data_IF_803071353489
#
_entry.id   IF_803071353489
#
_cell.length_a   1.000
_cell.length_b   1.000
_cell.length_c   1.000
_cell.angle_alpha   90.00
_cell.angle_beta   90.00
_cell.angle_gamma   90.00
#
_symmetry.space_group_name_H-M   'P 1'
#
loop_
_entity.id
_entity.type
_entity.pdbx_description
1 polymer ?
#
# COMPACT_ATOMS: atom_id res chain seq x y z
N UNK A 1 20.02 -13.35 1.34
CA UNK A 1 20.37 -14.10 2.01
C UNK A 1 20.11 -13.93 3.59
N UNK A 2 20.57 -12.75 4.16
CA UNK A 2 20.77 -12.02 5.25
C UNK A 2 19.46 -11.93 5.66
N UNK A 3 19.01 -11.85 4.97
CA UNK A 3 17.35 -10.99 5.30
C UNK A 3 16.08 -12.92 6.18
N UNK A 4 17.13 -13.71 4.94
CA UNK A 4 16.18 -15.24 5.01
C UNK A 4 16.70 -15.97 6.54
N UNK A 5 18.07 -15.87 6.71
CA UNK A 5 18.81 -16.36 7.95
C UNK A 5 18.47 -15.79 9.39
N UNK A 6 18.23 -14.53 9.60
CA UNK A 6 17.85 -13.47 10.72
C UNK A 6 16.10 -13.87 10.65
N UNK A 7 14.85 -14.37 9.70
CA UNK A 7 13.89 -14.79 9.74
C UNK A 7 14.07 -15.70 9.90
N UNK A 8 14.55 -16.75 10.18
CA UNK A 8 14.43 -17.94 10.61
C UNK A 8 15.07 -18.37 12.03
N UNK A 9 16.30 -17.44 12.17
CA UNK A 9 16.56 -17.56 13.61
C UNK A 9 15.49 -16.86 14.15
N UNK A 10 14.72 -15.53 14.40
CA UNK A 10 13.71 -14.99 14.99
C UNK A 10 12.52 -16.11 15.29
N UNK A 11 12.49 -16.98 14.25
CA UNK A 11 11.40 -17.42 14.29
C UNK A 11 11.25 -18.50 15.04
N UNK A 12 12.39 -19.64 15.20
CA UNK A 12 13.07 -20.29 16.15
C UNK A 12 12.88 -20.21 17.64
N UNK A 13 13.09 -19.04 17.75
CA UNK A 13 13.20 -17.97 19.45
C UNK A 13 11.72 -17.67 19.57
N UNK A 14 10.67 -17.32 18.92
CA UNK A 14 9.56 -17.13 19.18
C UNK A 14 8.58 -18.17 20.03
N UNK A 15 8.96 -19.90 19.68
CA UNK A 15 7.51 -20.10 20.21
C UNK A 15 7.16 -20.64 21.47
N UNK A 16 7.85 -19.56 22.45
CA UNK A 16 7.62 -19.44 23.82
C UNK A 16 7.02 -18.12 24.55
N UNK A 17 6.95 -17.33 23.57
CA UNK A 17 6.00 -16.38 23.69
C UNK A 17 5.27 -16.16 22.65
N UNK A 18 3.58 -16.58 23.15
CA UNK A 18 2.45 -15.80 23.04
C UNK A 18 2.76 -14.51 23.15
N UNK A 19 3.43 -13.87 22.24
CA UNK A 19 3.27 -12.31 22.19
C UNK A 19 1.78 -12.05 22.23
N UNK A 20 0.71 -11.64 23.40
CA UNK A 20 0.30 -11.03 22.63
C UNK A 20 0.02 -10.03 22.09
N UNK A 21 -0.13 -10.09 20.98
CA UNK A 21 -1.19 -9.26 19.84
C UNK A 21 -1.67 -7.78 20.98
N UNK A 22 -0.87 -6.98 21.05
CA UNK A 22 -1.81 -6.16 21.88
C UNK A 22 -2.22 -5.48 20.55
N UNK A 23 -3.97 -6.24 19.91
CA UNK A 23 -4.75 -5.89 19.22
C UNK A 23 -4.86 -4.55 19.60
N UNK A 24 -4.05 -3.67 18.59
CA UNK A 24 -4.30 -1.85 18.29
C UNK A 24 -5.76 -2.42 17.45
N UNK A 25 -6.80 -2.14 17.66
CA UNK A 25 -8.15 -2.62 17.26
C UNK A 25 -8.10 -1.74 15.55
N UNK A 26 -8.75 -2.48 14.92
CA UNK A 26 -8.83 -1.73 13.47
C UNK A 26 -9.77 -0.38 13.47
N UNK A 27 -9.36 0.51 13.29
CA UNK A 27 -9.71 1.74 13.33
C UNK A 27 -10.21 2.08 12.20
N UNK A 28 -11.58 3.11 12.13
CA UNK A 28 -11.62 3.64 10.72
C UNK A 28 -10.74 5.30 10.89
N UNK A 29 -10.56 5.67 9.85
CA UNK A 29 -10.06 6.73 9.76
C UNK A 29 -11.25 7.64 9.77
N UNK A 30 -10.13 8.70 10.95
CA UNK A 30 -11.23 9.90 11.15
C UNK A 30 -11.44 10.66 10.22
N UNK A 31 -12.32 11.79 10.38
CA UNK A 31 -12.76 12.68 8.55
C UNK A 31 -11.74 13.78 9.06
N UNK A 32 -10.78 14.35 10.04
CA UNK A 32 -10.13 15.29 10.16
C UNK A 32 -8.97 14.54 9.72
N UNK A 33 -8.28 13.59 9.57
CA UNK A 33 -7.11 12.88 8.75
C UNK A 33 -7.23 12.73 7.45
N UNK A 34 -8.35 12.69 6.95
CA UNK A 34 -8.60 12.83 5.14
C UNK A 34 -8.03 14.42 4.47
N UNK A 35 -8.10 15.24 5.36
CA UNK A 35 -7.60 16.53 4.91
C UNK A 35 -5.74 16.51 5.16
N UNK A 36 -5.70 15.83 5.87
CA UNK A 36 -3.32 15.94 6.37
C UNK A 36 -3.34 14.34 5.41
N UNK A 37 -4.43 13.58 4.98
CA UNK A 37 -3.79 12.73 3.58
C UNK A 37 -4.07 13.45 2.23
N UNK A 38 -4.87 14.55 1.95
CA UNK A 38 -5.22 15.19 0.83
C UNK A 38 -3.79 15.49 1.04
N UNK A 39 -3.64 16.69 1.51
CA UNK A 39 -2.39 17.64 1.75
C UNK A 39 -1.01 17.10 1.60
N UNK A 40 -0.87 15.94 2.28
CA UNK A 40 0.09 14.98 2.13
C UNK A 40 0.15 14.66 0.71
N UNK A 41 -0.24 13.97 0.09
CA UNK A 41 -0.95 13.27 -1.54
C UNK A 41 -0.57 14.74 -2.29
N UNK A 42 -0.87 15.86 -2.03
CA UNK A 42 -0.70 16.86 -2.83
C UNK A 42 0.85 17.13 -3.03
N UNK A 43 1.44 17.31 -1.77
CA UNK A 43 2.90 17.64 -1.72
C UNK A 43 3.48 16.90 -2.00
N UNK A 44 3.43 15.25 -1.52
CA UNK A 44 4.34 14.20 -2.08
C UNK A 44 4.45 14.30 -3.86
N UNK A 45 3.26 14.25 -4.05
CA UNK A 45 2.46 14.39 -5.62
C UNK A 45 3.73 15.08 -6.41
N UNK A 46 3.71 16.81 -5.54
CA UNK A 46 4.44 17.69 -6.67
C UNK A 46 5.54 17.54 -6.87
N UNK A 47 6.01 16.94 -5.31
CA UNK A 47 7.83 16.39 -4.76
C UNK A 47 8.20 15.91 -5.75
N UNK A 48 7.51 14.52 -6.02
CA UNK A 48 7.72 13.31 -6.85
C UNK A 48 7.75 13.54 -8.45
N UNK A 49 7.07 14.26 -8.72
CA UNK A 49 6.69 15.23 -9.95
C UNK A 49 7.78 15.72 -10.47
N UNK A 50 8.29 16.68 -9.29
CA UNK A 50 9.14 17.55 -10.00
C UNK A 50 10.71 16.61 -10.56
N UNK A 51 10.86 15.70 -9.15
CA UNK A 51 11.88 14.86 -9.15
C UNK A 51 12.13 14.07 -10.78
N UNK A 52 11.01 13.30 -10.59
CA UNK A 52 11.09 12.69 -11.94
C UNK A 52 10.94 13.20 -13.56
N UNK A 53 10.48 14.68 -13.26
CA UNK A 53 10.38 15.40 -14.62
C UNK A 53 11.43 16.39 -14.92
N UNK A 54 12.26 16.43 -13.53
CA UNK A 54 14.15 16.87 -13.75
C UNK A 54 15.35 15.95 -14.28
N UNK A 55 15.11 14.69 -13.53
CA UNK A 55 15.72 14.11 -13.52
C UNK A 55 15.76 12.74 -14.04
N UNK A 56 14.47 12.34 -14.72
CA UNK A 56 14.29 11.00 -15.77
C UNK A 56 13.84 11.59 -16.33
N UNK A 57 14.01 10.87 -17.82
CA UNK A 57 13.26 10.13 -18.42
C UNK A 57 11.81 9.63 -18.90
N UNK A 58 11.01 9.77 -17.84
CA UNK A 58 9.83 8.75 -17.55
C UNK A 58 8.79 8.86 -18.87
N UNK A 59 8.32 8.22 -19.68
CA UNK A 59 7.15 8.74 -20.43
C UNK A 59 6.10 8.85 -20.04
N UNK A 60 5.25 8.98 -18.41
CA UNK A 60 4.23 9.03 -18.33
C UNK A 60 4.75 8.96 -15.89
N UNK A 61 5.28 10.50 -15.88
CA UNK A 61 5.83 10.96 -14.84
C UNK A 61 4.87 10.91 -14.10
N UNK A 62 3.90 11.83 -14.33
CA UNK A 62 2.67 11.98 -13.65
C UNK A 62 1.83 10.65 -12.64
N UNK A 63 1.57 9.64 -13.91
CA UNK A 63 1.45 8.45 -13.56
C UNK A 63 2.11 7.51 -12.39
N UNK A 64 3.12 7.48 -12.53
CA UNK A 64 4.45 6.73 -12.02
C UNK A 64 4.49 7.38 -10.68
N UNK A 65 4.27 8.41 -10.45
CA UNK A 65 4.48 9.86 -9.59
C UNK A 65 3.33 9.13 -8.50
N UNK A 66 2.06 8.89 -9.68
CA UNK A 66 0.52 8.99 -8.66
C UNK A 66 0.26 7.62 -8.02
N UNK A 67 1.05 6.57 -8.43
CA UNK A 67 0.57 4.92 -7.68
C UNK A 67 1.57 4.88 -6.25
N UNK A 68 2.88 5.77 -6.95
CA UNK A 68 3.70 5.92 -5.62
C UNK A 68 3.83 6.58 -4.52
N UNK A 69 2.83 7.62 -4.79
CA UNK A 69 2.66 8.31 -3.68
C UNK A 69 1.68 7.56 -2.94
N UNK A 70 0.09 7.13 -3.81
CA UNK A 70 -0.32 6.08 -2.98
C UNK A 70 0.24 5.30 -2.13
N UNK A 71 0.96 4.89 -2.82
CA UNK A 71 1.26 3.41 -2.06
C UNK A 71 2.11 3.70 -1.13
N UNK A 72 3.08 4.89 -0.92
CA UNK A 72 3.42 5.46 0.29
C UNK A 72 2.03 5.30 1.51
N UNK A 73 1.04 6.63 1.36
CA UNK A 73 0.08 6.63 1.94
C UNK A 73 -0.62 5.45 2.44
N UNK A 74 -0.97 4.27 1.71
CA UNK A 74 -1.16 2.92 1.67
C UNK A 74 -0.83 2.49 2.98
N UNK A 75 0.60 2.59 3.03
CA UNK A 75 1.33 1.93 3.46
C UNK A 75 1.74 2.72 5.30
N UNK A 76 1.85 3.93 5.10
CA UNK A 76 1.07 4.76 6.19
C UNK A 76 -0.17 4.48 6.90
N UNK A 77 -1.36 4.11 6.17
CA UNK A 77 -2.47 3.80 6.68
C UNK A 77 -2.60 2.94 7.25
N UNK A 78 -2.05 1.94 6.69
CA UNK A 78 -1.48 0.11 6.84
C UNK A 78 -0.71 0.38 8.38
N UNK A 79 0.30 0.71 8.69
CA UNK A 79 1.27 0.68 9.21
C UNK A 79 0.06 1.77 10.97
N UNK A 80 -1.02 2.83 10.54
CA UNK A 80 -2.45 3.42 11.57
C UNK A 80 -2.84 2.44 11.35
N UNK A 81 -3.19 1.38 10.96
CA UNK A 81 -4.36 -0.18 11.04
C UNK A 81 -5.87 0.56 10.28
N UNK A 82 -5.43 1.64 9.88
CA UNK A 82 -6.60 1.71 9.24
C UNK A 82 -7.37 1.07 8.26
N UNK A 83 -8.84 0.76 8.08
CA UNK A 83 -9.22 -0.23 7.52
C UNK A 83 -9.59 0.22 6.23
N UNK A 84 -9.38 1.37 5.48
CA UNK A 84 -9.79 2.16 4.14
C UNK A 84 -8.31 2.10 3.29
N UNK A 85 -7.14 1.98 3.66
CA UNK A 85 -6.02 1.55 3.53
C UNK A 85 -6.33 0.28 1.98
N UNK A 86 -7.00 -0.79 2.25
CA UNK A 86 -7.81 -1.75 1.62
C UNK A 86 -7.83 -1.41 0.31
N UNK A 87 -8.49 -0.17 0.23
CA UNK A 87 -9.72 0.53 -1.11
C UNK A 87 -8.17 1.13 -1.84
N UNK A 88 -7.59 2.01 -0.69
CA UNK A 88 -6.00 2.84 -1.58
C UNK A 88 -5.72 1.83 -2.18
N UNK A 89 -5.08 0.41 -1.51
CA UNK A 89 -4.60 -0.45 -2.61
C UNK A 89 -5.81 -0.96 -3.64
N UNK A 90 -6.36 -1.43 -3.80
CA UNK A 90 -7.30 -1.37 -4.70
C UNK A 90 -7.35 -0.55 -5.86
N UNK A 91 -7.27 1.17 -5.30
CA UNK A 91 -7.06 1.88 -6.52
C UNK A 91 -5.66 1.88 -6.84
N UNK A 92 -4.47 1.98 -6.13
CA UNK A 92 -3.40 1.65 -6.34
C UNK A 92 -2.84 0.78 -8.18
N UNK A 93 -3.68 -0.52 -7.14
CA UNK A 93 -3.27 -1.71 -8.26
C UNK A 93 -4.31 -1.72 -10.04
N UNK A 94 -5.45 -0.93 -9.59
CA UNK A 94 -6.00 -1.06 -10.92
C UNK A 94 -5.68 0.34 -11.88
N UNK A 95 -4.79 1.65 -11.51
CA UNK A 95 -4.51 2.31 -11.80
C UNK A 95 -2.79 2.05 -12.60
N UNK A 96 -2.19 1.03 -11.83
CA UNK A 96 -1.48 0.10 -12.62
C UNK A 96 -0.98 -0.49 -13.62
N UNK A 97 -2.66 -1.34 -13.34
CA UNK A 97 -3.02 -2.39 -14.31
C UNK A 97 -3.11 -1.76 -15.76
N UNK A 98 -4.26 -0.45 -15.46
CA UNK A 98 -4.23 0.16 -16.78
C UNK A 98 -2.82 0.72 -17.22
N UNK A 99 -2.05 1.76 -16.52
CA UNK A 99 -1.03 1.99 -16.50
C UNK A 99 0.21 0.77 -17.57
N UNK A 100 0.27 -0.13 -17.10
CA UNK A 100 0.88 -1.07 -17.73
C UNK A 100 0.32 -1.72 -18.84
N UNK A 101 -0.85 -1.88 -18.95
CA UNK A 101 -1.49 -2.15 -20.38
C UNK A 101 -1.75 -1.08 -21.20
N UNK A 102 -1.49 0.06 -21.10
CA UNK A 102 -0.81 1.33 -21.80
C UNK A 102 0.37 1.20 -22.24
N UNK A 103 0.70 0.78 -21.70
CA UNK A 103 2.72 0.66 -21.92
C UNK A 103 3.45 -0.38 -22.48
N UNK A 104 1.83 -1.11 -23.12
CA UNK A 104 2.09 -2.54 -24.00
C UNK A 104 2.58 -4.09 -23.07
N UNK A 105 2.63 -3.89 -21.57
CA UNK A 105 3.33 -4.73 -20.86
C UNK A 105 2.07 -5.21 -20.15
N UNK A 106 1.83 -6.33 -20.80
CA UNK A 106 0.45 -7.61 -20.87
C UNK A 106 1.21 -8.03 -19.66
N UNK A 107 1.69 -8.89 -19.61
CA UNK A 107 2.48 -9.74 -18.28
C UNK A 107 2.23 -9.29 -17.06
N UNK A 108 2.81 -7.52 -16.57
CA UNK A 108 2.82 -7.08 -15.69
C UNK A 108 1.84 -5.96 -15.36
N UNK A 109 0.94 -6.29 -16.50
CA UNK A 109 -0.97 -5.95 -16.15
C UNK A 109 -1.27 -7.07 -15.63
N UNK A 110 -1.42 -8.04 -15.70
CA UNK A 110 -2.21 -9.40 -15.38
C UNK A 110 -1.65 -9.81 -13.73
N UNK A 111 -0.61 -9.44 -13.24
CA UNK A 111 0.38 -9.58 -12.35
C UNK A 111 -0.78 -8.42 -11.05
N UNK A 112 -0.86 -7.28 -11.77
CA UNK A 112 -1.02 -6.39 -10.78
C UNK A 112 -2.91 -6.14 -10.77
N UNK A 113 -3.93 -6.86 -11.85
CA UNK A 113 -5.11 -7.64 -11.91
C UNK A 113 -5.04 -8.34 -10.24
N UNK A 114 -4.46 -9.67 -10.44
CA UNK A 114 -4.16 -10.62 -9.34
C UNK A 114 -3.53 -10.07 -8.30
N UNK A 115 -3.16 -9.05 -8.32
CA UNK A 115 -2.77 -8.08 -6.93
C UNK A 115 -3.96 -7.77 -5.89
N UNK A 116 -4.80 -7.38 -7.12
CA UNK A 116 -5.94 -6.84 -6.38
C UNK A 116 -6.90 -7.80 -5.40
N UNK A 117 -6.40 -9.39 -5.86
CA UNK A 117 -7.41 -10.17 -4.93
C UNK A 117 -7.01 -10.02 -3.45
N UNK A 118 -5.44 -9.91 -3.20
CA UNK A 118 -5.30 -9.40 -1.48
C UNK A 118 -6.08 -8.82 -0.63
N UNK A 119 -6.00 -6.87 -1.26
CA UNK A 119 -6.79 -6.39 -0.46
C UNK A 119 -8.10 -6.58 -0.35
N UNK A 120 -8.75 -7.43 -1.57
CA UNK A 120 -10.20 -7.77 -1.10
C UNK A 120 -10.25 -8.91 -0.10
N UNK A 121 -9.59 -9.80 -0.07
CA UNK A 121 -9.69 -10.67 1.28
C UNK A 121 -9.03 -9.83 2.62
N UNK A 122 -8.35 -9.00 2.77
CA UNK A 122 -7.65 -8.33 3.72
C UNK A 122 -8.73 -7.17 4.03
N UNK A 123 -9.33 -6.85 3.19
CA UNK A 123 -10.49 -5.91 3.65
C UNK A 123 -11.81 -6.47 4.39
N UNK A 124 -12.35 -7.78 4.01
CA UNK A 124 -13.18 -8.86 4.04
C UNK A 124 -12.57 -9.07 5.91
N UNK A 125 -11.46 -9.90 6.23
CA UNK A 125 -11.05 -10.28 7.09
C UNK A 125 -11.17 -8.83 8.63
N UNK A 126 -10.26 -7.69 7.73
CA UNK A 126 -10.37 -7.10 8.58
C UNK A 126 -12.10 -6.54 9.31
N UNK A 127 -12.70 -6.28 8.49
CA UNK A 127 -14.36 -5.63 8.76
C UNK A 127 -14.51 -6.63 9.13
N UNK A 128 -14.43 -7.83 9.75
CA UNK A 128 -14.87 -8.99 10.60
C UNK A 128 -14.98 -8.52 11.85
N UNK A 129 -13.03 -8.70 12.05
CA UNK A 129 -12.48 -8.42 13.07
C UNK A 129 -13.04 -7.00 13.75
N UNK A 130 -13.65 -6.20 13.27
CA UNK A 130 -14.23 -5.18 13.81
C UNK A 130 -15.83 -5.29 14.31
N UNK A 131 -16.28 -6.21 13.63
CA UNK A 131 -17.66 -6.68 13.61
C UNK A 131 -18.04 -7.46 15.27
N UNK A 132 -16.61 -8.53 15.40
CA UNK A 132 -16.75 -9.18 16.76
C UNK A 132 -16.10 -8.25 18.01
#
# INVERSE_FOLDING_TARGET
LFASAYGWYRWQRGRGRETSEAEVAIRRTPRGTWLRLASAYILLQTVLYLVLSRFTDSPVPWGDAFTTVLSILAMWMLAQKYIEQWGVWMVVNAVSAALYFWKGMTPTAVTYVVYTIVPIFGYIKWRRMMAD
#
